data_IF_429395396714
#
_entry.id   IF_429395396714
#
_cell.length_a   1.000
_cell.length_b   1.000
_cell.length_c   1.000
_cell.angle_alpha   90.00
_cell.angle_beta   90.00
_cell.angle_gamma   90.00
#
_symmetry.space_group_name_H-M   'P 1'
#
loop_
_entity.id
_entity.type
_entity.pdbx_description
1 polymer ?
#
# COMPACT_ATOMS: atom_id res chain seq x y z
N UNK A 1 -13.59 -21.25 3.40
CA UNK A 1 -12.65 -20.10 3.81
C UNK A 1 -12.91 -18.83 3.18
N UNK A 2 -12.93 -17.90 4.04
CA UNK A 2 -13.26 -16.44 4.09
C UNK A 2 -12.33 -16.37 3.10
N UNK A 3 -13.05 -15.79 2.31
CA UNK A 3 -12.09 -15.30 0.80
C UNK A 3 -11.95 -13.67 0.55
N UNK A 4 -10.54 -13.34 0.91
CA UNK A 4 -9.84 -12.18 0.75
C UNK A 4 -10.05 -11.21 -0.26
N UNK A 5 -10.63 -10.00 -0.19
CA UNK A 5 -10.83 -9.38 -1.56
C UNK A 5 -9.38 -8.66 -2.17
N UNK A 6 -8.13 -9.02 -0.93
CA UNK A 6 -6.83 -8.47 -1.30
C UNK A 6 -6.00 -9.56 -1.17
N UNK A 7 -4.54 -9.52 -1.91
CA UNK A 7 -3.37 -9.87 -1.21
C UNK A 7 -3.36 -8.95 -0.08
N UNK A 8 -2.57 -9.56 0.67
CA UNK A 8 -1.88 -8.91 2.07
C UNK A 8 -0.49 -8.59 1.84
N UNK A 9 0.70 -7.55 1.46
CA UNK A 9 1.69 -7.79 1.96
C UNK A 9 1.64 -7.67 3.17
N UNK A 10 1.92 -8.71 3.94
CA UNK A 10 2.56 -9.10 5.49
C UNK A 10 3.81 -8.49 5.71
N UNK A 11 3.59 -6.70 5.90
CA UNK A 11 4.62 -6.40 5.21
C UNK A 11 5.33 -6.32 6.61
N UNK A 12 6.57 -5.99 6.87
CA UNK A 12 7.49 -5.53 7.96
C UNK A 12 7.48 -4.10 8.89
N UNK A 13 5.85 -3.90 8.97
CA UNK A 13 5.96 -2.03 9.36
C UNK A 13 6.22 -2.39 10.54
N UNK A 14 5.59 -3.44 11.35
CA UNK A 14 6.24 -3.87 13.08
C UNK A 14 7.64 -3.10 13.12
N UNK A 15 8.10 -3.70 11.75
CA UNK A 15 9.82 -3.73 11.37
C UNK A 15 10.09 -2.86 11.23
N UNK A 16 9.18 -1.28 11.06
CA UNK A 16 9.98 -0.38 10.41
C UNK A 16 10.07 0.57 11.77
N UNK A 17 11.00 0.72 12.70
CA UNK A 17 10.97 0.73 14.00
C UNK A 17 12.33 2.15 14.46
N UNK A 18 12.21 2.75 15.29
CA UNK A 18 13.76 3.38 15.55
C UNK A 18 13.76 3.48 16.75
N UNK A 19 15.42 4.02 16.79
CA UNK A 19 15.90 3.76 18.26
C UNK A 19 15.38 4.78 19.36
N UNK A 20 15.73 4.76 20.45
CA UNK A 20 14.91 5.74 21.60
C UNK A 20 16.22 7.65 21.13
N UNK A 21 15.64 8.58 20.88
CA UNK A 21 15.89 9.47 20.85
C UNK A 21 15.44 10.52 21.64
N UNK A 22 16.04 11.65 22.39
CA UNK A 22 16.18 12.91 22.89
C UNK A 22 16.39 14.20 22.26
N UNK A 23 15.74 15.05 22.14
CA UNK A 23 15.91 16.08 21.95
C UNK A 23 17.07 17.24 22.51
N UNK A 24 16.21 17.03 23.54
CA UNK A 24 16.82 17.93 24.62
C UNK A 24 18.48 17.76 25.37
N UNK A 25 18.16 16.37 24.82
CA UNK A 25 19.45 15.75 25.26
C UNK A 25 20.79 16.32 23.48
N UNK A 26 20.27 16.41 22.56
CA UNK A 26 21.05 16.34 21.29
C UNK A 26 21.34 18.30 21.27
N UNK A 27 20.23 18.91 21.64
CA UNK A 27 20.58 20.47 21.17
C UNK A 27 21.09 21.48 22.59
N UNK A 28 21.26 22.09 22.24
CA UNK A 28 21.51 23.49 23.10
C UNK A 28 20.10 24.11 22.84
N UNK A 29 19.41 24.61 24.69
CA UNK A 29 18.61 25.42 24.86
C UNK A 29 18.77 26.77 24.64
N UNK A 30 18.40 27.80 24.17
CA UNK A 30 18.51 28.52 24.05
C UNK A 30 17.28 29.84 23.54
N UNK A 31 17.62 30.99 23.35
CA UNK A 31 16.16 32.05 23.33
C UNK A 31 15.20 31.64 22.53
N UNK A 32 15.60 31.16 21.39
CA UNK A 32 14.77 30.68 20.06
C UNK A 32 14.56 29.19 20.36
N UNK A 33 15.10 28.27 21.35
CA UNK A 33 14.91 26.70 21.43
C UNK A 33 14.62 26.38 22.90
N UNK A 34 13.32 26.75 22.86
CA UNK A 34 12.98 26.35 24.59
C UNK A 34 12.77 24.94 25.38
N UNK A 35 13.42 24.63 26.52
CA UNK A 35 13.48 23.11 27.02
C UNK A 35 12.12 22.51 26.95
N UNK A 36 10.87 22.88 26.76
CA UNK A 36 9.32 22.55 26.86
C UNK A 36 8.86 22.02 26.00
N UNK A 37 9.48 22.59 24.73
CA UNK A 37 9.30 22.38 23.36
C UNK A 37 10.36 21.35 23.16
N UNK A 38 11.47 21.23 23.31
CA UNK A 38 12.44 20.12 23.22
C UNK A 38 11.39 18.57 23.69
N UNK A 39 11.30 19.25 24.75
CA UNK A 39 11.12 17.76 25.65
C UNK A 39 9.37 17.22 25.41
N UNK A 40 8.49 18.10 24.79
CA UNK A 40 7.38 18.01 24.09
C UNK A 40 7.56 16.86 22.86
N UNK A 41 9.10 17.90 21.74
CA UNK A 41 8.70 16.68 20.78
C UNK A 41 10.00 15.36 20.81
N UNK A 42 10.40 15.15 22.08
CA UNK A 42 10.91 13.92 22.27
C UNK A 42 9.65 13.00 22.87
N UNK A 43 8.76 13.21 23.54
CA UNK A 43 7.89 12.77 24.14
C UNK A 43 7.03 12.57 23.22
N UNK A 44 6.42 12.96 22.54
CA UNK A 44 6.01 12.87 21.04
C UNK A 44 6.16 11.66 19.88
N UNK A 45 7.90 11.75 19.84
CA UNK A 45 8.32 11.03 18.72
C UNK A 45 8.69 9.62 19.76
N UNK A 46 8.93 9.49 20.96
CA UNK A 46 8.91 8.47 22.08
C UNK A 46 7.26 7.89 21.58
N UNK A 47 6.25 7.86 21.76
CA UNK A 47 5.31 7.37 21.38
C UNK A 47 4.61 6.90 19.90
N UNK A 48 4.82 8.04 19.08
CA UNK A 48 4.69 7.51 17.42
C UNK A 48 5.43 6.85 16.55
N UNK A 49 6.84 6.81 17.25
CA UNK A 49 8.13 6.16 16.01
C UNK A 49 8.36 4.72 16.90
N UNK A 50 7.98 4.38 18.88
CA UNK A 50 8.50 3.35 18.99
C UNK A 50 7.37 1.61 18.31
N UNK A 51 7.67 0.93 18.58
CA UNK A 51 7.22 -0.38 18.28
C UNK A 51 5.61 -0.27 19.23
N UNK A 52 5.16 -0.45 18.35
CA UNK A 52 3.51 -0.51 18.82
C UNK A 52 3.21 -1.17 20.33
N UNK A 53 3.37 -0.25 21.49
CA UNK A 53 3.15 -1.10 22.73
C UNK A 53 1.96 -1.81 22.82
N UNK A 54 1.56 -2.93 23.89
CA UNK A 54 0.84 -3.87 23.89
C UNK A 54 -0.02 -3.32 24.85
N UNK A 55 -1.67 -3.17 23.71
CA UNK A 55 -2.76 -1.92 23.94
C UNK A 55 -2.96 -0.81 23.47
N UNK A 56 -1.82 -0.22 22.78
CA UNK A 56 -2.15 0.95 21.89
C UNK A 56 -2.82 0.51 20.75
N UNK A 57 -4.32 1.00 20.30
CA UNK A 57 -4.56 1.02 19.14
C UNK A 57 -3.94 1.60 17.79
N UNK A 58 -3.95 1.30 16.75
CA UNK A 58 -3.55 1.01 15.43
C UNK A 58 -4.40 2.59 15.29
N UNK A 59 -5.63 3.18 15.51
CA UNK A 59 -5.92 4.55 15.32
C UNK A 59 -5.30 5.82 16.11
N UNK A 60 -5.29 5.31 17.21
CA UNK A 60 -3.92 6.29 18.82
C UNK A 60 -2.57 6.20 17.97
N UNK A 61 -2.03 5.51 17.38
CA UNK A 61 -0.63 5.71 16.67
C UNK A 61 -0.59 6.28 15.38
N UNK A 62 -1.50 5.93 14.85
CA UNK A 62 -1.94 7.11 13.63
C UNK A 62 -1.84 8.65 14.26
N UNK A 63 -2.81 9.25 15.00
CA UNK A 63 -2.81 10.12 15.85
C UNK A 63 -1.32 10.61 15.81
N UNK A 64 -1.18 10.27 17.06
CA UNK A 64 0.63 10.03 17.77
C UNK A 64 1.81 10.71 16.72
N UNK A 65 1.57 9.87 15.39
CA UNK A 65 2.54 9.98 13.67
C UNK A 65 1.69 11.45 13.48
N UNK A 66 0.40 11.58 13.37
CA UNK A 66 -0.30 13.22 12.82
C UNK A 66 0.77 14.28 13.72
N UNK A 67 0.73 13.80 15.20
CA UNK A 67 0.78 15.07 15.92
C UNK A 67 2.47 15.32 16.18
N UNK A 68 3.26 14.11 15.89
CA UNK A 68 4.63 14.23 16.26
C UNK A 68 4.99 14.88 14.44
N UNK A 69 4.35 14.75 13.75
CA UNK A 69 4.36 15.01 12.07
C UNK A 69 4.78 16.80 12.12
N UNK A 70 3.26 16.92 12.11
CA UNK A 70 3.26 18.52 12.50
C UNK A 70 4.04 19.84 13.10
N UNK A 71 4.69 18.91 15.03
CA UNK A 71 5.64 19.58 15.74
C UNK A 71 7.02 19.51 15.06
N UNK A 72 7.37 18.40 14.81
CA UNK A 72 9.32 18.17 13.69
C UNK A 72 8.97 19.41 12.11
N UNK A 73 7.14 19.45 11.74
CA UNK A 73 7.10 20.17 10.41
C UNK A 73 7.05 21.98 10.77
N UNK A 74 6.74 22.07 11.96
CA UNK A 74 7.05 23.51 12.69
C UNK A 74 8.02 23.61 13.38
N UNK A 75 9.19 22.93 13.77
CA UNK A 75 10.32 23.08 14.21
C UNK A 75 11.44 22.92 13.34
N UNK A 76 11.33 22.83 11.95
CA UNK A 76 12.08 22.64 11.16
C UNK A 76 12.45 23.89 11.00
N UNK A 77 11.62 24.97 10.29
CA UNK A 77 11.95 25.91 10.04
C UNK A 77 12.87 26.80 11.35
N UNK A 78 12.61 26.58 12.87
CA UNK A 78 13.28 27.32 13.91
C UNK A 78 14.72 26.84 13.93
N UNK A 79 14.98 25.72 13.56
CA UNK A 79 16.52 25.02 13.69
C UNK A 79 17.00 25.30 12.53
N UNK A 80 16.37 25.67 11.38
CA UNK A 80 17.49 26.65 10.20
C UNK A 80 17.49 27.86 10.45
N UNK A 81 17.03 28.77 11.13
CA UNK A 81 16.73 29.83 11.37
C UNK A 81 18.02 30.29 12.47
N UNK A 82 17.93 29.34 13.56
CA UNK A 82 18.60 29.31 14.86
C UNK A 82 19.23 28.50 15.43
N UNK A 83 19.21 27.13 14.96
CA UNK A 83 19.89 26.17 15.26
C UNK A 83 21.77 26.28 15.12
N UNK A 84 22.79 26.03 15.53
CA UNK A 84 23.71 26.00 15.58
C UNK A 84 24.56 24.43 14.45
N UNK A 85 25.51 25.27 13.99
CA UNK A 85 25.88 23.59 13.02
C UNK A 85 26.34 22.75 13.35
N UNK A 86 26.62 22.75 14.72
CA UNK A 86 27.35 21.75 15.81
C UNK A 86 25.92 20.89 16.22
N UNK A 87 24.77 21.43 16.65
CA UNK A 87 23.72 21.37 17.04
C UNK A 87 22.77 20.43 16.10
N UNK A 88 23.15 20.73 14.82
CA UNK A 88 22.19 20.10 13.69
C UNK A 88 23.10 18.82 13.04
N UNK A 89 24.47 18.53 13.28
CA UNK A 89 25.40 17.57 13.45
C UNK A 89 24.84 16.55 14.02
N UNK A 90 24.24 16.77 15.39
CA UNK A 90 23.74 15.83 16.69
C UNK A 90 22.72 15.43 16.38
N UNK A 91 22.36 15.48 15.53
CA UNK A 91 20.77 14.81 15.34
C UNK A 91 21.20 13.71 14.08
N UNK A 92 21.09 13.08 14.83
CA UNK A 92 21.75 11.72 13.91
C UNK A 92 20.59 10.29 14.89
N UNK A 93 19.54 10.03 13.64
CA UNK A 93 18.59 9.36 14.54
C UNK A 93 19.34 7.77 13.78
N UNK A 94 17.86 6.76 14.30
CA UNK A 94 18.74 5.03 13.62
C UNK A 94 17.36 4.45 13.02
N UNK A 95 17.42 4.08 12.37
CA UNK A 95 15.83 3.22 11.16
C UNK A 95 16.34 2.19 11.14
N UNK A 96 15.68 1.10 11.09
CA UNK A 96 15.25 0.22 10.10
C UNK A 96 14.87 0.36 8.82
N UNK A 97 15.09 -0.60 8.35
CA UNK A 97 14.25 -0.69 6.82
C UNK A 97 14.18 -1.40 6.18
N UNK A 98 12.36 -2.22 6.44
CA UNK A 98 12.03 -3.32 6.17
C UNK A 98 11.69 -3.37 4.34
N UNK A 99 11.62 -2.15 3.84
CA UNK A 99 11.59 -2.79 2.37
C UNK A 99 13.28 -2.82 1.85
N UNK A 100 14.31 -2.57 2.36
CA UNK A 100 15.24 -3.13 1.70
C UNK A 100 15.58 -4.73 1.99
N UNK A 101 14.27 -5.28 2.44
CA UNK A 101 14.67 -6.70 2.90
C UNK A 101 16.14 -7.17 4.05
N UNK A 102 16.59 -5.88 4.65
CA UNK A 102 17.29 -5.91 5.79
C UNK A 102 16.36 -5.48 7.24
N UNK A 103 15.56 -5.61 7.08
CA UNK A 103 14.92 -5.70 8.18
C UNK A 103 15.35 -5.16 9.63
N UNK A 104 16.21 -5.69 10.24
CA UNK A 104 16.68 -6.05 11.77
C UNK A 104 17.89 -4.83 11.67
N UNK A 105 18.21 -4.11 10.93
CA UNK A 105 19.57 -3.54 10.66
C UNK A 105 18.96 -2.34 10.84
N UNK A 106 19.87 -1.41 11.75
CA UNK A 106 19.55 0.10 11.88
C UNK A 106 20.77 0.83 11.26
N UNK A 107 19.97 1.16 10.57
CA UNK A 107 20.59 2.54 9.70
C UNK A 107 20.61 4.25 10.05
N UNK A 108 21.54 4.37 10.00
CA UNK A 108 21.80 5.85 10.78
C UNK A 108 21.53 7.02 9.50
N UNK A 109 20.42 8.15 9.70
CA UNK A 109 20.29 9.03 9.27
C UNK A 109 20.35 10.33 9.79
N UNK A 110 21.10 11.65 9.10
CA UNK A 110 21.27 12.10 9.65
C UNK A 110 20.11 13.68 9.25
N UNK A 111 20.14 14.56 10.05
CA UNK A 111 19.36 15.76 9.92
C UNK A 111 17.57 15.52 10.48
N UNK A 112 17.03 16.61 10.58
CA UNK A 112 15.72 16.56 11.05
C UNK A 112 14.88 16.31 9.44
N UNK A 113 15.07 16.51 8.35
CA UNK A 113 14.28 16.24 7.23
C UNK A 113 14.77 14.77 6.92
N UNK A 114 15.45 14.23 6.73
CA UNK A 114 15.17 12.64 7.14
C UNK A 114 14.80 12.01 7.94
N UNK A 115 14.35 12.27 8.72
CA UNK A 115 13.54 12.02 10.09
C UNK A 115 11.99 11.89 9.52
N UNK A 116 11.98 13.51 9.18
CA UNK A 116 10.34 13.80 9.41
C UNK A 116 10.02 12.98 7.67
N UNK A 117 10.69 12.84 6.50
CA UNK A 117 10.67 11.68 6.02
C UNK A 117 10.36 9.88 6.48
N UNK A 118 11.56 9.60 7.09
CA UNK A 118 10.51 8.38 7.42
C UNK A 118 9.62 8.49 8.64
N UNK A 119 9.06 9.46 8.86
CA UNK A 119 7.72 9.66 9.82
C UNK A 119 6.45 9.77 8.96
N UNK A 120 7.27 10.38 7.76
CA UNK A 120 5.65 10.36 6.63
C UNK A 120 5.65 9.01 5.80
N UNK A 121 6.66 8.63 5.74
CA UNK A 121 6.58 6.83 5.33
C UNK A 121 6.24 6.10 6.10
N UNK A 122 6.18 6.37 7.04
CA UNK A 122 5.69 5.50 8.52
C UNK A 122 4.10 5.95 8.85
N UNK A 123 3.91 6.89 8.36
CA UNK A 123 2.28 7.35 8.88
C UNK A 123 1.57 6.61 7.68
N UNK A 124 2.20 6.22 5.95
CA UNK A 124 1.29 6.18 5.25
C UNK A 124 1.28 4.70 5.38
N UNK A 125 2.05 3.89 5.81
CA UNK A 125 2.42 2.90 6.15
C UNK A 125 0.84 2.24 7.34
N UNK A 126 1.07 3.11 8.32
CA UNK A 126 -0.12 3.11 9.13
C UNK A 126 -1.50 2.92 8.75
N UNK A 127 -1.68 3.95 8.01
CA UNK A 127 -3.04 4.07 7.21
C UNK A 127 -3.51 3.05 6.27
N UNK A 128 -2.23 2.71 5.50
CA UNK A 128 -2.09 1.22 4.52
C UNK A 128 -2.70 -0.04 5.40
N UNK A 129 -2.23 -0.15 7.00
CA UNK A 129 -2.73 -0.82 7.99
C UNK A 129 -4.15 -1.11 8.44
N UNK A 130 -4.35 0.30 8.27
CA UNK A 130 -5.93 0.64 9.09
C UNK A 130 -6.53 0.06 7.66
N UNK A 131 -6.59 0.27 6.84
CA UNK A 131 -7.44 -0.05 5.36
C UNK A 131 -7.76 -1.17 5.56
N UNK A 132 -6.31 -2.10 5.54
CA UNK A 132 -6.39 -3.78 6.20
C UNK A 132 -7.06 -4.63 6.91
N UNK A 133 -6.84 -3.68 8.41
CA UNK A 133 -7.66 -3.97 9.11
C UNK A 133 -8.97 -3.63 8.96
N UNK A 134 -9.58 -3.37 8.27
CA UNK A 134 -11.15 -2.82 8.22
C UNK A 134 -11.53 -4.02 7.02
N UNK A 135 -10.85 -4.09 5.91
CA UNK A 135 -10.76 -5.44 5.00
C UNK A 135 -11.24 -6.65 5.58
N UNK A 136 -9.85 -6.96 6.61
CA UNK A 136 -9.89 -8.12 7.39
C UNK A 136 -11.45 -8.57 8.38
N UNK A 137 -11.23 -7.45 8.93
CA UNK A 137 -12.52 -7.44 9.92
C UNK A 137 -13.98 -8.34 9.41
N UNK A 138 -14.06 -7.33 8.82
CA UNK A 138 -15.50 -7.82 7.35
C UNK A 138 -15.11 -9.60 6.53
N UNK A 139 -14.45 -9.79 6.72
CA UNK A 139 -14.22 -10.72 6.09
C UNK A 139 -14.13 -11.97 6.57
N UNK A 140 -13.11 -11.60 8.44
CA UNK A 140 -12.75 -12.80 9.52
C UNK A 140 -13.92 -13.00 10.10
N UNK A 141 -15.36 -11.86 10.16
CA UNK A 141 -16.65 -11.55 11.14
C UNK A 141 -17.76 -11.61 9.95
N UNK A 142 -17.38 -12.95 9.24
CA UNK A 142 -18.24 -13.72 8.30
C UNK A 142 -19.81 -14.35 9.12
N UNK A 143 -19.79 -13.28 10.09
CA UNK A 143 -21.34 -14.43 10.88
C UNK A 143 -22.21 -13.37 9.89
N UNK A 144 -23.52 -13.86 9.74
CA UNK A 144 -24.53 -13.95 8.89
C UNK A 144 -25.38 -12.59 8.83
N UNK A 145 -24.73 -11.43 9.85
CA UNK A 145 -25.55 -10.36 10.53
C UNK A 145 -24.85 -8.84 9.52
N UNK A 146 -24.26 -9.26 9.12
CA UNK A 146 -23.32 -7.68 8.24
C UNK A 146 -24.36 -7.75 6.88
N UNK A 147 -25.36 -6.94 6.63
CA UNK A 147 -25.79 -6.74 5.65
C UNK A 147 -25.54 -6.27 4.10
N UNK A 148 -25.73 -6.46 2.98
CA UNK A 148 -24.70 -6.08 2.08
C UNK A 148 -24.58 -4.70 1.78
N UNK A 149 -25.28 -3.40 2.48
CA UNK A 149 -24.93 -1.81 2.14
C UNK A 149 -23.89 -1.66 3.04
N UNK A 150 -24.18 -2.38 4.44
CA UNK A 150 -22.80 -1.90 5.40
C UNK A 150 -21.49 -2.56 5.50
N UNK A 151 -21.51 -3.95 4.40
CA UNK A 151 -20.12 -4.24 3.74
C UNK A 151 -19.31 -3.26 2.74
N UNK A 152 -20.76 -3.02 1.86
CA UNK A 152 -20.15 -1.60 0.89
C UNK A 152 -19.58 -0.35 1.38
N UNK A 153 -20.62 0.33 2.29
CA UNK A 153 -19.84 1.01 3.26
C UNK A 153 -18.49 0.90 3.48
N UNK A 154 -18.32 -0.29 4.47
CA UNK A 154 -16.80 -0.28 4.83
C UNK A 154 -15.75 -0.55 3.77
N UNK A 155 -15.87 -1.26 2.62
CA UNK A 155 -15.48 -1.22 1.10
C UNK A 155 -14.75 -0.01 0.70
N UNK A 156 -15.90 0.85 0.69
CA UNK A 156 -15.63 2.49 0.21
C UNK A 156 -14.69 3.17 1.33
N UNK A 157 -14.63 2.85 2.45
CA UNK A 157 -14.19 3.52 3.82
C UNK A 157 -12.31 3.20 3.30
N UNK A 158 -12.56 1.54 3.60
CA UNK A 158 -10.83 0.97 2.91
C UNK A 158 -9.74 1.82 1.91
N UNK A 159 -11.37 1.44 0.93
CA UNK A 159 -10.55 2.45 -0.32
C UNK A 159 -10.31 4.00 -0.32
N UNK A 160 -10.98 4.71 0.50
CA UNK A 160 -10.71 6.22 0.71
C UNK A 160 -9.76 5.75 1.48
N UNK A 161 -9.32 5.37 2.58
CA UNK A 161 -7.96 5.50 3.46
C UNK A 161 -6.71 4.56 2.58
N UNK A 162 -6.75 3.74 1.88
CA UNK A 162 -5.75 3.51 0.65
C UNK A 162 -5.12 5.06 0.29
N UNK A 163 -6.21 5.89 -0.63
CA UNK A 163 -6.06 7.19 -1.14
C UNK A 163 -5.13 7.85 -0.64
N UNK A 164 -5.85 8.16 0.44
CA UNK A 164 -4.79 9.25 1.58
C UNK A 164 -3.43 8.42 1.89
N UNK A 165 -3.67 7.28 2.31
CA UNK A 165 -1.72 6.63 2.28
C UNK A 165 -1.26 7.05 1.09
N UNK A 166 -1.73 6.83 -0.21
CA UNK A 166 -1.33 7.05 -1.57
C UNK A 166 -1.08 8.74 -1.73
N UNK A 167 -1.59 9.68 -1.30
CA UNK A 167 -1.59 10.97 -0.91
C UNK A 167 -0.47 11.24 -0.62
N UNK A 168 -0.34 10.40 0.96
CA UNK A 168 1.02 11.03 1.64
C UNK A 168 2.25 10.19 0.91
N UNK A 169 2.26 9.21 0.39
CA UNK A 169 3.46 8.87 -0.28
C UNK A 169 3.79 9.74 -1.55
N UNK A 170 3.30 10.51 -2.39
CA UNK A 170 2.79 11.37 -3.34
C UNK A 170 3.23 12.69 -2.74
N UNK A 171 3.38 13.10 -1.73
CA UNK A 171 3.56 14.28 -0.90
C UNK A 171 5.19 14.22 -0.23
N UNK A 172 5.62 12.88 0.16
CA UNK A 172 7.16 12.87 0.35
C UNK A 172 7.57 12.16 -0.99
N UNK A 173 7.67 12.13 -1.90
CA UNK A 173 8.40 11.61 -3.16
C UNK A 173 8.65 12.82 -3.53
N UNK A 174 7.48 13.74 -4.07
CA UNK A 174 7.50 15.05 -4.61
C UNK A 174 8.09 16.01 -3.47
N UNK A 175 7.48 16.36 -2.59
CA UNK A 175 8.03 17.61 -1.64
C UNK A 175 8.83 17.37 -0.60
N UNK A 176 9.06 16.48 -0.36
CA UNK A 176 10.14 15.82 1.09
C UNK A 176 11.34 15.46 0.32
N UNK A 177 10.95 14.62 -0.56
CA UNK A 177 12.38 13.23 -0.77
C UNK A 177 12.79 14.11 -2.24
N UNK A 178 12.57 14.93 -2.75
CA UNK A 178 12.86 15.23 -4.32
C UNK A 178 14.15 16.13 -4.02
N UNK A 179 14.14 17.45 -2.97
CA UNK A 179 15.04 18.26 -2.75
C UNK A 179 16.10 17.41 -2.06
N UNK A 180 15.96 16.70 -1.59
CA UNK A 180 17.20 16.14 -0.85
C UNK A 180 18.16 14.99 -1.63
N UNK A 181 17.66 14.66 -2.61
CA UNK A 181 18.07 13.23 -3.38
C UNK A 181 19.65 13.82 -3.15
N UNK A 182 20.38 14.56 -3.50
CA UNK A 182 22.39 14.37 -3.69
C UNK A 182 22.73 14.33 -2.46
N UNK A 183 22.17 14.90 -1.57
CA UNK A 183 22.04 15.17 -0.21
C UNK A 183 22.13 13.63 0.80
N UNK A 184 21.70 12.93 0.22
CA UNK A 184 21.51 11.18 0.70
C UNK A 184 22.75 10.82 0.91
N UNK A 185 23.13 10.10 2.21
CA UNK A 185 24.47 9.06 2.11
C UNK A 185 24.47 7.59 1.44
N UNK A 186 25.40 7.00 0.90
CA UNK A 186 25.52 5.90 0.63
C UNK A 186 24.82 5.17 1.26
N UNK A 187 25.26 4.36 2.18
CA UNK A 187 23.81 3.23 2.90
C UNK A 187 22.96 4.12 3.51
N UNK A 188 21.76 3.80 3.34
CA UNK A 188 20.87 4.27 3.80
C UNK A 188 18.65 3.69 3.57
N UNK A 189 17.85 4.07 4.48
CA UNK A 189 17.24 3.35 4.31
C UNK A 189 16.50 3.21 3.12
N UNK A 190 15.75 2.19 1.96
CA UNK A 190 15.30 2.31 1.12
C UNK A 190 13.93 3.44 0.78
N UNK A 191 13.03 3.38 2.23
CA UNK A 191 11.95 4.53 2.53
C UNK A 191 12.15 6.07 2.22
N UNK A 192 13.91 6.22 2.18
CA UNK A 192 14.22 7.24 1.93
C UNK A 192 14.72 7.61 0.12
N UNK A 193 14.63 6.92 -0.59
CA UNK A 193 14.34 6.89 -2.08
C UNK A 193 13.12 7.04 -2.44
N UNK A 194 13.26 8.32 -3.33
CA UNK A 194 11.74 8.52 -4.26
C UNK A 194 11.06 7.72 -4.64
N UNK A 195 12.24 6.75 -5.48
CA UNK A 195 11.21 5.62 -6.07
C UNK A 195 10.34 4.22 -5.79
N UNK A 196 10.78 4.45 -4.08
CA UNK A 196 9.85 4.09 -3.64
C UNK A 196 9.03 4.58 -2.86
N UNK A 197 9.09 6.21 -2.15
CA UNK A 197 7.51 6.54 -2.00
C UNK A 197 6.59 6.50 -3.31
N UNK A 198 6.99 6.44 -4.59
CA UNK A 198 6.24 6.16 -5.72
C UNK A 198 5.70 5.07 -6.12
N UNK A 199 6.66 3.87 -5.55
CA UNK A 199 6.12 2.71 -5.74
C UNK A 199 4.76 2.44 -4.88
N UNK A 200 4.85 2.95 -3.63
CA UNK A 200 3.91 2.74 -2.40
C UNK A 200 2.85 3.91 -2.81
N UNK A 201 2.98 4.75 -3.54
CA UNK A 201 1.72 5.64 -4.11
C UNK A 201 1.14 4.61 -4.70
N UNK A 202 1.55 4.53 -5.73
CA UNK A 202 0.76 3.42 -6.90
C UNK A 202 0.50 1.87 -6.43
N UNK A 203 1.21 1.20 -5.37
CA UNK A 203 0.55 0.09 -4.59
C UNK A 203 -0.88 0.49 -3.86
N UNK A 204 -0.63 1.45 -2.99
CA UNK A 204 -2.03 1.55 -2.30
C UNK A 204 -3.32 2.01 -3.35
N UNK A 205 -2.71 2.98 -4.45
CA UNK A 205 -3.81 2.95 -5.70
C UNK A 205 -4.01 1.51 -6.19
N UNK A 206 -3.61 0.81 -6.63
CA UNK A 206 -4.26 -0.19 -7.05
C UNK A 206 -5.06 -0.87 -5.92
N UNK A 207 -4.69 -1.04 -4.85
CA UNK A 207 -5.65 -1.69 -3.75
C UNK A 207 -6.80 -0.94 -3.63
N UNK A 208 -6.94 0.31 -3.58
CA UNK A 208 -8.05 1.61 -3.75
C UNK A 208 -8.96 0.92 -4.76
N UNK A 209 -8.24 0.78 -6.08
CA UNK A 209 -8.65 0.20 -7.13
C UNK A 209 -9.55 -0.90 -7.25
N UNK A 210 -8.64 -2.05 -6.77
CA UNK A 210 -9.06 -3.38 -6.61
C UNK A 210 -10.88 -3.54 -5.40
N UNK A 211 -10.24 -2.71 -4.63
CA UNK A 211 -11.68 -2.45 -3.49
C UNK A 211 -13.15 -1.76 -4.45
N UNK A 212 -12.67 -1.04 -5.63
CA UNK A 212 -13.27 -0.27 -6.47
C UNK A 212 -14.05 -0.93 -7.40
N UNK A 213 -13.35 -2.16 -7.71
CA UNK A 213 -13.71 -3.46 -8.82
C UNK A 213 -14.78 -3.93 -7.64
N UNK A 214 -14.46 -4.38 -6.39
CA UNK A 214 -15.08 -5.25 -5.83
C UNK A 214 -16.44 -4.55 -5.18
N UNK A 215 -16.40 -3.16 -5.13
CA UNK A 215 -17.83 -2.32 -4.99
C UNK A 215 -18.81 -2.33 -6.18
N UNK A 216 -17.97 -2.57 -6.94
CA UNK A 216 -18.85 -2.39 -8.65
C UNK A 216 -19.44 -4.28 -9.07
N UNK A 217 -18.93 -5.18 -8.33
CA UNK A 217 -18.82 -6.19 -8.34
C UNK A 217 -20.10 -6.74 -7.47
N UNK A 218 -20.14 -5.41 -5.86
CA UNK A 218 -21.20 -5.77 -4.93
C UNK A 218 -22.47 -5.31 -5.10
N UNK A 219 -22.63 -4.22 -6.09
CA UNK A 219 -23.52 -3.47 -6.75
C UNK A 219 -24.09 -3.87 -8.24
N UNK A 220 -23.99 -5.12 -8.50
CA UNK A 220 -24.16 -5.47 -10.15
C UNK A 220 -23.90 -4.88 -11.62
N UNK A 221 -22.59 -4.48 -11.46
CA UNK A 221 -22.07 -3.50 -12.61
C UNK A 221 -22.08 -4.36 -13.26
N UNK A 222 -22.16 -4.28 -14.58
CA UNK A 222 -21.50 -4.81 -16.21
C UNK A 222 -20.63 -5.77 -15.63
N UNK A 223 -20.25 -6.82 -16.63
CA UNK A 223 -18.68 -7.56 -15.94
C UNK A 223 -18.24 -6.63 -17.14
N UNK A 224 -17.77 -6.59 -18.34
CA UNK A 224 -17.16 -5.25 -18.82
C UNK A 224 -16.58 -4.35 -18.05
N UNK A 225 -17.01 -3.38 -17.42
CA UNK A 225 -16.57 -2.35 -16.75
C UNK A 225 -15.87 -2.95 -15.33
N UNK A 226 -16.57 -4.22 -14.79
CA UNK A 226 -15.45 -4.62 -13.49
C UNK A 226 -14.40 -5.58 -14.08
N UNK A 227 -14.20 -5.66 -15.02
CA UNK A 227 -12.89 -6.49 -15.99
C UNK A 227 -11.79 -5.38 -16.24
N UNK A 228 -12.78 -4.18 -17.00
CA UNK A 228 -11.89 -2.99 -16.85
C UNK A 228 -11.26 -2.29 -15.58
N UNK A 229 -11.82 -2.56 -14.34
CA UNK A 229 -11.26 -1.47 -13.36
C UNK A 229 -10.13 -2.79 -12.33
N UNK A 230 -10.67 -3.85 -12.69
CA UNK A 230 -9.25 -4.88 -12.53
C UNK A 230 -8.06 -4.32 -12.83
N UNK A 231 -8.33 -4.55 -14.21
CA UNK A 231 -7.07 -3.82 -15.79
C UNK A 231 -6.26 -3.12 -15.12
N UNK A 232 -7.49 -1.99 -14.45
CA UNK A 232 -6.82 -1.09 -13.76
C UNK A 232 -5.81 -1.40 -12.67
N UNK A 233 -6.41 -1.99 -11.72
CA UNK A 233 -5.57 -1.90 -10.41
C UNK A 233 -4.18 -2.79 -11.14
N UNK A 234 -4.20 -3.83 -11.97
CA UNK A 234 -3.00 -4.70 -12.60
C UNK A 234 -2.09 -3.62 -13.08
N UNK A 235 -2.57 -2.38 -13.76
CA UNK A 235 -1.64 -1.43 -14.10
C UNK A 235 -1.15 -0.27 -12.89
N UNK A 236 -1.46 -0.61 -12.29
CA UNK A 236 -1.30 0.12 -11.08
C UNK A 236 -0.09 -0.45 -10.60
N UNK A 237 -0.27 -1.69 -9.75
CA UNK A 237 0.96 -2.63 -9.44
C UNK A 237 2.05 -2.66 -10.36
N UNK A 238 1.80 -2.94 -11.77
CA UNK A 238 2.54 -2.85 -12.63
C UNK A 238 3.50 -1.16 -12.43
N UNK A 239 2.82 -0.20 -12.44
CA UNK A 239 3.60 1.21 -12.19
C UNK A 239 4.32 1.04 -10.72
N UNK A 240 3.76 0.62 -9.93
CA UNK A 240 4.58 0.51 -8.83
C UNK A 240 5.79 -0.67 -9.08
N UNK A 241 5.69 -1.69 -9.49
CA UNK A 241 7.02 -2.60 -9.52
C UNK A 241 8.01 -1.55 -10.60
N UNK A 242 7.79 -0.91 -11.52
CA UNK A 242 8.52 -0.02 -12.77
C UNK A 242 9.17 0.70 -11.86
N UNK A 243 8.18 1.84 -10.77
CA UNK A 243 9.36 2.60 -9.99
C UNK A 243 10.18 2.28 -9.38
N UNK A 244 10.66 0.97 -8.65
CA UNK A 244 11.43 0.47 -8.30
C UNK A 244 12.59 0.19 -9.61
N UNK A 245 11.96 -0.55 -10.53
CA UNK A 245 13.30 -0.62 -11.60
C UNK A 245 13.96 0.43 -12.43
N UNK A 246 13.08 1.95 -11.90
CA UNK A 246 14.00 3.46 -12.84
C UNK A 246 15.12 3.55 -11.90
N UNK A 247 15.18 3.46 -10.54
CA UNK A 247 15.67 4.00 -9.39
C UNK A 247 16.94 2.78 -9.29
N UNK A 248 17.05 0.95 -10.11
CA UNK A 248 17.83 0.52 -9.57
C UNK A 248 19.13 0.34 -8.69
N UNK A 249 19.73 1.64 -9.62
CA UNK A 249 20.86 2.01 -8.80
C UNK A 249 21.22 3.22 -7.61
N UNK A 250 19.73 3.67 -7.20
CA UNK A 250 19.31 4.36 -5.80
C UNK A 250 19.23 3.86 -4.98
N UNK A 251 18.99 2.02 -5.09
CA UNK A 251 18.58 1.17 -3.76
C UNK A 251 19.86 0.61 -3.69
N UNK A 252 19.92 0.80 -2.00
CA UNK A 252 21.14 -0.55 -2.06
C UNK A 252 20.20 -1.64 -1.62
N UNK A 253 19.34 -2.19 -1.32
CA UNK A 253 18.80 -3.55 -1.60
C UNK A 253 16.93 -3.16 -1.75
N UNK A 254 16.63 -3.93 -2.38
CA UNK A 254 15.09 -3.94 -1.81
C UNK A 254 14.44 -5.26 -2.01
N UNK A 255 13.45 -5.86 -1.01
CA UNK A 255 12.70 -6.48 -0.45
C UNK A 255 12.24 -7.53 -1.70
N UNK A 256 12.76 -8.79 -1.71
CA UNK A 256 12.23 -9.89 -2.74
C UNK A 256 10.98 -9.89 -2.02
N UNK A 257 10.49 -10.26 -0.84
CA UNK A 257 9.03 -9.90 -0.56
C UNK A 257 7.92 -8.97 -1.35
N UNK A 258 8.54 -7.56 -0.92
CA UNK A 258 7.85 -6.63 -1.66
C UNK A 258 7.91 -6.53 -3.19
N UNK A 259 8.88 -6.90 -3.91
CA UNK A 259 9.05 -7.37 -5.63
C UNK A 259 7.92 -8.60 -5.80
N UNK A 260 8.12 -9.68 -5.11
CA UNK A 260 7.06 -10.74 -5.17
C UNK A 260 5.17 -10.39 -5.45
N UNK A 261 5.06 -9.46 -4.25
CA UNK A 261 3.96 -8.89 -3.99
C UNK A 261 3.79 -8.17 -4.87
N UNK A 262 3.77 -7.54 -5.40
CA UNK A 262 3.63 -6.47 -6.71
C UNK A 262 3.33 -7.42 -7.53
N UNK A 263 3.97 -8.04 -8.40
CA UNK A 263 4.02 -9.17 -9.11
C UNK A 263 2.67 -10.38 -8.82
N UNK A 264 2.40 -10.90 -7.89
CA UNK A 264 1.38 -11.72 -8.07
C UNK A 264 0.34 -10.51 -7.86
N UNK A 265 -0.02 -9.13 -7.31
CA UNK A 265 -1.18 -8.58 -7.02
C UNK A 265 -1.56 -7.76 -8.46
N UNK A 266 -0.88 -7.60 -9.53
CA UNK A 266 -1.07 -7.40 -10.76
C UNK A 266 -1.37 -8.59 -11.32
N UNK A 267 -1.07 -9.48 -11.39
CA UNK A 267 -1.51 -11.38 -12.32
C UNK A 267 -2.60 -11.69 -11.39
N UNK A 268 -2.72 -11.75 -9.70
CA UNK A 268 -4.40 -11.56 -9.46
C UNK A 268 -5.20 -10.92 -10.08
N UNK A 269 -4.76 -9.29 -9.67
CA UNK A 269 -6.01 -8.53 -10.41
C UNK A 269 -6.26 -8.96 -12.08
N UNK A 270 -5.23 -9.33 -12.79
CA UNK A 270 -5.36 -9.92 -14.43
C UNK A 270 -6.21 -10.98 -14.25
N UNK A 271 -5.88 -12.03 -13.39
CA UNK A 271 -6.84 -12.78 -13.33
C UNK A 271 -8.45 -12.55 -12.97
N UNK A 272 -8.30 -11.81 -12.08
CA UNK A 272 -10.11 -11.25 -12.47
C UNK A 272 -10.49 -10.75 -13.53
N UNK A 273 -9.90 -9.75 -13.96
CA UNK A 273 -10.22 -9.13 -15.43
C UNK A 273 -10.95 -10.04 -16.08
N UNK A 274 -10.05 -11.07 -16.21
CA UNK A 274 -10.32 -12.41 -17.53
C UNK A 274 -11.09 -13.07 -16.60
N UNK A 275 -11.61 -13.55 -15.55
CA UNK A 275 -13.03 -14.03 -15.02
C UNK A 275 -13.92 -13.21 -15.52
N UNK A 276 -13.90 -11.97 -15.00
CA UNK A 276 -15.20 -11.29 -15.73
C UNK A 276 -15.15 -10.94 -16.91
N UNK A 277 -14.59 -11.08 -18.11
CA UNK A 277 -14.44 -11.09 -19.09
C UNK A 277 -15.17 -12.50 -19.83
N UNK A 278 -14.61 -13.39 -19.28
CA UNK A 278 -15.34 -14.68 -19.09
C UNK A 278 -16.85 -14.76 -19.54
N UNK A 279 -17.38 -13.74 -18.39
CA UNK A 279 -18.75 -13.99 -17.94
C UNK A 279 -19.56 -13.30 -18.88
N UNK A 280 -19.13 -11.98 -19.19
CA UNK A 280 -19.57 -10.98 -20.44
C UNK A 280 -19.41 -11.63 -22.02
N UNK A 281 -18.56 -12.22 -22.40
CA UNK A 281 -18.43 -13.27 -23.29
C UNK A 281 -19.46 -14.71 -23.42
N UNK A 282 -19.69 -15.03 -22.50
CA UNK A 282 -20.76 -15.97 -22.19
C UNK A 282 -21.94 -15.69 -22.13
N UNK A 283 -22.51 -14.46 -22.29
CA UNK A 283 -23.71 -13.60 -21.99
C UNK A 283 -23.71 -13.34 -23.28
N UNK A 284 -22.80 -13.01 -24.16
CA UNK A 284 -22.50 -12.69 -25.70
C UNK A 284 -23.10 -13.94 -26.39
N UNK A 285 -22.76 -15.05 -25.84
CA UNK A 285 -23.07 -16.90 -26.40
C UNK A 285 -21.75 -16.78 -26.99
N UNK A 286 -20.71 -16.39 -26.18
CA UNK A 286 -19.75 -16.69 -27.01
C UNK A 286 -18.64 -17.80 -26.29
N UNK A 287 -18.99 -18.90 -25.67
CA UNK A 287 -18.87 -20.07 -25.19
C UNK A 287 -17.32 -20.55 -25.01
N UNK A 288 -17.19 -20.49 -26.34
CA UNK A 288 -15.58 -20.69 -26.71
C UNK A 288 -14.91 -19.69 -26.35
N UNK A 289 -14.92 -18.71 -26.27
CA UNK A 289 -13.75 -17.73 -26.23
C UNK A 289 -13.55 -17.54 -24.82
N UNK A 290 -14.89 -17.84 -23.53
CA UNK A 290 -15.43 -17.36 -22.22
C UNK A 290 -14.14 -18.45 -22.00
N UNK A 291 -14.42 -19.76 -22.32
CA UNK A 291 -13.16 -20.65 -21.77
C UNK A 291 -11.83 -20.23 -21.66
N UNK A 292 -11.60 -19.85 -22.96
CA UNK A 292 -10.18 -19.73 -23.07
C UNK A 292 -9.71 -18.35 -22.46
N UNK A 293 -10.82 -17.45 -22.37
CA UNK A 293 -10.40 -16.29 -20.92
C UNK A 293 -9.96 -16.96 -19.99
N UNK A 294 -10.79 -17.91 -19.50
CA UNK A 294 -10.55 -18.73 -18.06
C UNK A 294 -9.48 -19.37 -18.16
N UNK A 295 -9.06 -20.09 -19.19
CA UNK A 295 -7.42 -20.46 -19.31
C UNK A 295 -6.15 -19.56 -19.20
N UNK A 296 -6.54 -18.38 -19.80
CA UNK A 296 -5.41 -17.21 -19.48
C UNK A 296 -5.46 -17.37 -18.20
N UNK A 297 -6.53 -16.83 -17.39
CA UNK A 297 -6.63 -16.68 -16.32
C UNK A 297 -6.21 -17.51 -15.14
N UNK A 298 -6.21 -18.89 -15.44
CA UNK A 298 -5.70 -20.43 -15.09
C UNK A 298 -4.15 -19.90 -14.96
N UNK A 299 -3.54 -19.26 -15.98
CA UNK A 299 -1.93 -19.04 -16.19
C UNK A 299 -1.22 -17.91 -15.39
N UNK A 300 -2.22 -17.23 -14.98
CA UNK A 300 -1.47 -16.27 -14.33
C UNK A 300 -1.87 -16.48 -13.00
N UNK A 301 -2.64 -17.21 -12.67
CA UNK A 301 -2.34 -17.30 -11.29
C UNK A 301 -2.13 -19.07 -10.90
N UNK A 302 -1.01 -19.80 -11.74
CA UNK A 302 -0.41 -20.96 -11.44
C UNK A 302 1.18 -20.18 -11.13
N UNK A 303 1.49 -19.39 -12.28
CA UNK A 303 2.28 -18.28 -11.52
C UNK A 303 2.51 -17.72 -10.84
N UNK A 304 1.47 -16.96 -9.78
CA UNK A 304 1.73 -16.66 -8.43
C UNK A 304 1.95 -17.52 -7.60
N UNK A 305 1.43 -18.97 -7.85
CA UNK A 305 1.43 -20.15 -6.65
C UNK A 305 2.98 -20.60 -6.49
N UNK A 306 3.61 -20.15 -7.74
CA UNK A 306 5.05 -20.72 -7.53
C UNK A 306 5.84 -19.80 -6.72
N UNK A 307 5.31 -18.56 -7.14
CA UNK A 307 5.78 -17.26 -6.13
C UNK A 307 5.45 -17.76 -4.78
N UNK A 308 4.20 -17.87 -4.29
CA UNK A 308 4.14 -17.65 -3.25
C UNK A 308 4.25 -18.50 -2.37
N UNK A 309 5.06 -19.99 -2.84
CA UNK A 309 5.84 -20.61 -2.19
C UNK A 309 6.23 -20.36 -0.55
N UNK A 310 6.35 -21.15 -0.15
CA UNK A 310 6.53 -20.88 1.73
C UNK A 310 5.71 -19.75 2.29
N UNK A 311 4.63 -19.00 1.87
CA UNK A 311 3.32 -18.09 2.59
C UNK A 311 2.23 -18.77 2.38
N UNK A 312 1.76 -18.99 3.32
CA UNK A 312 0.48 -19.69 3.78
C UNK A 312 -1.15 -18.79 3.21
N UNK A 313 -0.73 -17.44 3.92
CA UNK A 313 -1.62 -16.45 4.13
C UNK A 313 -1.78 -16.40 2.02
N UNK A 314 -0.79 -15.97 1.37
CA UNK A 314 -0.82 -15.82 -0.12
C UNK A 314 -1.90 -17.37 -0.83
N UNK A 315 -0.95 -18.40 -0.46
CA UNK A 315 -1.83 -19.64 -0.88
C UNK A 315 -3.06 -19.59 -0.61
N UNK A 316 -3.21 -19.26 0.61
CA UNK A 316 -5.05 -19.42 0.69
C UNK A 316 -6.12 -18.49 -0.07
N UNK A 317 -5.23 -17.00 -0.39
CA UNK A 317 -6.17 -16.39 -0.90
C UNK A 317 -6.02 -16.90 -2.50
N UNK A 318 -5.10 -17.40 -3.26
CA UNK A 318 -5.19 -18.27 -4.58
C UNK A 318 -5.55 -19.05 -4.85
N UNK A 319 -5.86 -19.97 -3.61
CA UNK A 319 -6.67 -21.42 -4.10
C UNK A 319 -7.97 -20.87 -3.83
N UNK A 320 -8.77 -19.96 -2.95
CA UNK A 320 -9.87 -19.30 -3.04
C UNK A 320 -10.09 -18.62 -4.37
N UNK A 321 -9.09 -18.08 -5.00
CA UNK A 321 -9.28 -17.45 -6.51
C UNK A 321 -9.44 -18.68 -7.87
N UNK A 322 -8.81 -19.70 -7.13
CA UNK A 322 -9.32 -20.93 -8.17
C UNK A 322 -9.92 -21.19 -8.06
N UNK A 323 -10.43 -21.62 -7.09
CA UNK A 323 -12.07 -22.08 -6.90
C UNK A 323 -13.15 -20.94 -7.47
N UNK A 324 -12.78 -19.90 -7.08
CA UNK A 324 -13.94 -19.28 -7.91
C UNK A 324 -13.90 -18.75 -9.55
N UNK A 325 -12.53 -19.04 -10.47
CA UNK A 325 -12.17 -19.20 -11.19
C UNK A 325 -12.75 -20.52 -12.20
N UNK A 326 -12.74 -21.73 -11.73
CA UNK A 326 -12.83 -23.59 -11.43
C UNK A 326 -14.08 -23.55 -12.06
N UNK A 327 -15.39 -22.82 -10.74
CA UNK A 327 -16.82 -22.41 -10.80
C UNK A 327 -17.18 -21.70 -11.84
N UNK A 328 -16.42 -20.56 -12.26
CA UNK A 328 -16.30 -20.02 -13.41
C UNK A 328 -16.65 -20.61 -15.16
N UNK A 329 -15.36 -21.32 -15.27
CA UNK A 329 -14.82 -22.07 -16.45
C UNK A 329 -15.68 -22.94 -16.56
N UNK A 330 -16.58 -24.03 -15.27
CA UNK A 330 -16.95 -25.24 -15.67
C UNK A 330 -18.87 -24.78 -15.83
N UNK A 331 -19.36 -23.30 -15.54
CA UNK A 331 -20.13 -22.48 -16.20
C UNK A 331 -20.25 -22.63 -17.53
N UNK A 332 -18.98 -21.76 -18.08
CA UNK A 332 -18.75 -21.53 -19.23
C UNK A 332 -18.45 -22.88 -20.04
N UNK A 333 -17.94 -24.12 -19.89
CA UNK A 333 -17.31 -25.28 -20.65
C UNK A 333 -18.89 -25.86 -21.14
N UNK A 334 -19.99 -25.87 -20.19
CA UNK A 334 -21.21 -26.82 -19.47
C UNK A 334 -21.50 -26.06 -21.11
N UNK A 335 -21.98 -24.35 -20.74
CA UNK A 335 -22.83 -23.71 -21.85
C UNK A 335 -22.00 -24.31 -23.44
N UNK A 336 -20.79 -23.97 -23.67
CA UNK A 336 -20.08 -24.68 -24.60
C UNK A 336 -20.43 -25.91 -25.09
N UNK A 337 -20.47 -26.91 -24.00
CA UNK A 337 -20.61 -28.09 -25.00
C UNK A 337 -21.71 -28.31 -25.10
N UNK A 338 -23.35 -28.11 -24.05
CA UNK A 338 -24.07 -28.75 -24.21
C UNK A 338 -25.38 -27.80 -24.75
N UNK A 339 -24.76 -26.78 -25.17
CA UNK A 339 -25.76 -25.71 -25.54
C UNK A 339 -25.27 -25.26 -27.20
N UNK A 340 -24.09 -24.58 -27.47
CA UNK A 340 -23.60 -24.05 -28.09
C UNK A 340 -22.73 -24.81 -28.87
N UNK A 341 -22.25 -25.33 -28.91
CA UNK A 341 -21.18 -26.59 -29.73
C UNK A 341 -20.17 -26.22 -29.99
N UNK A 342 -19.19 -24.87 -29.43
CA UNK A 342 -18.22 -23.99 -29.91
C UNK A 342 -16.80 -24.35 -29.46
N UNK A 343 -15.87 -24.73 -30.59
CA UNK A 343 -14.36 -24.69 -30.39
C UNK A 343 -14.01 -23.86 -29.35
N UNK A 344 -13.21 -24.34 -28.12
CA UNK A 344 -12.50 -23.69 -27.62
C UNK A 344 -11.10 -23.02 -28.51
N UNK A 345 -10.54 -21.43 -28.87
CA UNK A 345 -9.23 -20.59 -29.82
C UNK A 345 -8.17 -21.39 -28.65
N UNK A 346 -6.79 -21.41 -29.52
CA UNK A 346 -5.96 -21.60 -29.34
C UNK A 346 -5.47 -20.68 -28.40
N UNK A 347 -5.97 -19.37 -27.92
CA UNK A 347 -5.29 -18.10 -27.64
C UNK A 347 -6.63 -17.32 -27.10
N UNK A 348 -6.27 -16.59 -25.76
CA UNK A 348 -7.48 -16.09 -25.07
C UNK A 348 -7.52 -14.80 -26.09
N UNK A 349 -8.74 -14.13 -25.57
CA UNK A 349 -8.71 -12.31 -25.87
C UNK A 349 -7.13 -11.62 -24.97
N UNK A 350 -7.35 -10.51 -25.49
CA UNK A 350 -6.42 -9.56 -25.12
C UNK A 350 -7.55 -8.95 -23.84
N UNK A 351 -6.86 -8.47 -22.84
CA UNK A 351 -7.31 -7.60 -21.66
C UNK A 351 -7.49 -6.56 -22.22
N UNK A 352 -8.85 -6.22 -21.78
CA UNK A 352 -9.25 -4.61 -22.00
C UNK A 352 -8.39 -3.72 -21.51
N UNK A 353 -8.89 -2.35 -22.09
CA UNK A 353 -7.63 -1.17 -21.40
C UNK A 353 -7.99 -1.17 -19.99
N UNK A 354 -7.17 -0.91 -19.18
CA UNK A 354 -7.76 -0.85 -17.96
C UNK A 354 -8.06 0.82 -17.70
N UNK A 355 -9.24 0.80 -16.38
CA UNK A 355 -10.09 2.08 -16.24
C UNK A 355 -9.69 2.60 -14.81
N UNK A 356 -8.79 3.41 -14.81
CA UNK A 356 -8.44 3.75 -13.30
C UNK A 356 -9.12 5.08 -13.18
N UNK A 357 -9.95 4.72 -11.69
CA UNK A 357 -10.46 5.63 -11.20
C UNK A 357 -9.75 6.28 -10.04
N UNK A 358 -9.18 5.65 -9.13
CA UNK A 358 -8.59 5.78 -8.19
C UNK A 358 -7.29 7.17 -8.32
N UNK A 359 -7.54 8.08 -7.49
CA UNK A 359 -6.48 8.92 -7.35
C UNK A 359 -6.09 9.34 -5.75
N UNK A 360 -4.30 9.55 -5.91
CA UNK A 360 -3.92 10.27 -4.68
C UNK A 360 -5.06 11.30 -3.65
N UNK A 361 -5.26 11.34 -2.70
CA UNK A 361 -6.25 12.19 -1.90
C UNK A 361 -5.11 12.90 -1.99
N UNK A 362 -5.56 14.57 -2.03
CA UNK A 362 -4.17 15.73 -1.82
C UNK A 362 -4.08 15.38 -0.12
N UNK A 363 -2.70 15.49 -0.05
CA UNK A 363 -2.08 15.90 1.20
C UNK A 363 -1.84 16.91 1.36
N UNK A 364 -2.53 17.70 2.44
CA UNK A 364 -2.12 19.21 3.02
C UNK A 364 -1.63 19.15 4.21
N UNK A 365 -0.19 19.46 4.74
CA UNK A 365 -0.14 19.72 6.14
C UNK A 365 -0.21 20.85 6.78
N UNK A 366 -0.60 21.62 6.16
CA UNK A 366 -1.25 22.68 7.27
C UNK A 366 -2.72 23.15 7.73
N UNK A 367 -3.34 21.81 6.97
CA UNK A 367 -4.95 21.32 7.63
C UNK A 367 -4.74 20.58 8.87
N UNK A 368 -3.15 20.19 9.40
CA UNK A 368 -3.03 19.60 10.28
C UNK A 368 -2.76 20.36 11.94
N UNK A 369 -2.26 21.79 11.33
CA UNK A 369 -2.05 23.15 12.31
C UNK A 369 -3.26 23.59 12.51
N UNK A 370 -4.05 23.35 12.39
CA UNK A 370 -5.68 24.63 12.53
C UNK A 370 -6.22 23.67 13.67
N UNK A 371 -6.10 21.77 13.35
CA UNK A 371 -6.78 21.92 14.59
C UNK A 371 -6.25 21.77 16.23
N UNK A 372 -5.65 22.27 16.25
CA UNK A 372 -4.45 22.74 17.78
C UNK A 372 -5.13 24.10 18.38
N UNK A 373 -5.42 24.65 17.95
CA UNK A 373 -6.64 25.95 18.21
C UNK A 373 -7.67 26.22 18.50
N UNK A 374 -8.94 24.82 18.39
CA UNK A 374 -10.08 24.91 18.71
C UNK A 374 -10.48 23.71 20.24
#
# INVERSE_FOLDING_TARGET
MPWSPLLRFSAPWEKLASKPFSFEDALKVDNALDLESLRELSGYRRIAVAPRAAGMGLEAQIEQLRHYYSLLSDFLPKLNDFGDDSSRKKLQFEWTSPTSGRPAVYLKIKGLQLELAMVVFLYGSSLRERAYSIVQDLWNGADDEINAEERGSSVVEAAKIFKEAAGLYHYLAETVLQPLQEELPGDRPAELVEGMSTCFEHMCLGEAQALTALRAEMKGSSHGLTASLHVGASDLFEQASKALKQETGAFNTVSANLRRFLAMSSSVEACRAFEHMAKDLLSDSEAGMAVACCEEANTQLQDCRTVAEGDAGWVAILDAEGARLQNTRAKCDKVRTDVLFQSVPKSGPQLLEGKILAKPSEYRPEEHRKRRGS
#
